data_IF_111274549280
#
_entry.id   IF_111274549280
#
_cell.length_a   1.000
_cell.length_b   1.000
_cell.length_c   1.000
_cell.angle_alpha   90.00
_cell.angle_beta   90.00
_cell.angle_gamma   90.00
#
_symmetry.space_group_name_H-M   'P 1'
#
loop_
_entity.id
_entity.type
_entity.pdbx_description
1 polymer ?
#
# COMPACT_ATOMS: atom_id res chain seq x y z
N UNK A 1 -5.05 -35.15 -7.44
CA UNK A 1 -5.94 -34.85 -7.47
C UNK A 1 -6.96 -34.03 -8.41
N UNK A 2 -6.20 -32.28 -8.25
CA UNK A 2 -6.70 -31.17 -9.07
C UNK A 2 -7.15 -31.61 -10.79
N UNK A 3 -6.06 -32.18 -11.34
CA UNK A 3 -6.23 -32.39 -13.01
C UNK A 3 -7.57 -32.94 -13.25
N UNK A 4 -8.14 -34.05 -12.05
CA UNK A 4 -9.51 -35.11 -12.91
C UNK A 4 -10.95 -34.08 -12.75
N UNK A 5 -10.77 -33.30 -11.53
CA UNK A 5 -11.99 -32.27 -11.71
C UNK A 5 -12.02 -31.64 -12.86
N UNK A 6 -11.02 -31.16 -13.19
CA UNK A 6 -10.57 -29.96 -14.77
C UNK A 6 -11.07 -30.69 -16.09
N UNK A 7 -10.24 -32.17 -16.24
CA UNK A 7 -10.76 -32.92 -17.42
C UNK A 7 -12.24 -33.35 -17.31
N UNK A 8 -13.01 -33.28 -16.22
CA UNK A 8 -14.22 -33.68 -16.62
C UNK A 8 -14.82 -32.21 -16.04
N UNK A 9 -14.56 -31.44 -16.49
CA UNK A 9 -15.43 -29.65 -17.02
C UNK A 9 -15.25 -29.92 -17.90
N UNK A 10 -13.72 -30.13 -18.77
CA UNK A 10 -13.93 -29.77 -19.88
C UNK A 10 -14.33 -31.53 -21.01
N UNK A 11 -14.88 -32.57 -20.18
CA UNK A 11 -15.40 -33.35 -20.87
C UNK A 11 -16.54 -33.73 -21.10
N UNK A 12 -17.36 -32.50 -20.23
CA UNK A 12 -19.16 -32.58 -19.90
C UNK A 12 -19.83 -31.48 -20.51
N UNK A 13 -19.07 -30.47 -21.44
CA UNK A 13 -20.03 -29.53 -22.09
C UNK A 13 -18.88 -28.49 -22.18
N UNK A 14 -19.21 -27.61 -23.36
CA UNK A 14 -19.61 -26.44 -23.98
C UNK A 14 -19.30 -25.06 -22.44
N UNK A 15 -18.14 -25.07 -22.06
CA UNK A 15 -18.30 -24.06 -20.51
C UNK A 15 -18.14 -22.71 -21.56
N UNK A 16 -19.21 -21.64 -20.65
CA UNK A 16 -19.65 -20.41 -21.13
C UNK A 16 -18.83 -19.53 -20.79
N UNK A 17 -18.83 -18.34 -21.30
CA UNK A 17 -17.53 -17.39 -21.29
C UNK A 17 -17.41 -16.85 -20.11
N UNK A 18 -18.29 -16.89 -19.37
CA UNK A 18 -17.48 -16.58 -17.73
C UNK A 18 -16.80 -17.57 -16.61
N UNK A 19 -17.47 -18.77 -17.05
CA UNK A 19 -17.10 -19.83 -16.52
C UNK A 19 -15.15 -20.02 -16.98
N UNK A 20 -14.90 -19.90 -18.39
CA UNK A 20 -13.71 -19.76 -18.71
C UNK A 20 -12.79 -18.65 -17.87
N UNK A 21 -13.80 -17.09 -17.95
CA UNK A 21 -12.28 -16.20 -17.84
C UNK A 21 -12.36 -16.26 -16.23
N UNK A 22 -13.19 -17.09 -15.78
CA UNK A 22 -13.30 -17.26 -14.28
C UNK A 22 -11.89 -18.07 -14.01
N UNK A 23 -12.06 -19.29 -14.91
CA UNK A 23 -10.62 -20.26 -14.36
C UNK A 23 -9.44 -19.58 -14.90
N UNK A 24 -9.33 -18.60 -15.76
CA UNK A 24 -8.21 -17.78 -15.77
C UNK A 24 -7.68 -17.27 -14.49
N UNK A 25 -8.73 -15.99 -13.74
CA UNK A 25 -8.73 -15.77 -12.27
C UNK A 25 -8.40 -16.61 -11.61
N UNK A 26 -8.78 -18.02 -11.56
CA UNK A 26 -8.33 -19.13 -10.87
C UNK A 26 -7.39 -19.37 -10.89
N UNK A 27 -6.78 -19.63 -11.96
CA UNK A 27 -5.16 -19.64 -12.21
C UNK A 27 -3.94 -19.03 -11.76
N UNK A 28 -4.54 -17.54 -12.13
CA UNK A 28 -3.84 -16.92 -11.30
C UNK A 28 -3.62 -16.74 -10.03
N UNK A 29 -4.71 -16.58 -9.90
CA UNK A 29 -4.88 -16.66 -7.61
C UNK A 29 -4.12 -18.16 -7.43
N UNK A 30 -3.98 -19.25 -7.54
CA UNK A 30 -3.16 -20.33 -7.87
C UNK A 30 -1.96 -19.93 -7.69
N UNK A 31 -1.22 -18.99 -9.09
CA UNK A 31 -0.21 -18.82 -9.16
C UNK A 31 0.87 -17.79 -7.93
N UNK A 32 0.14 -16.82 -8.10
CA UNK A 32 0.03 -16.09 -6.80
C UNK A 32 0.49 -16.83 -5.39
N UNK A 33 -0.72 -17.53 -4.66
CA UNK A 33 -0.39 -18.47 -3.89
C UNK A 33 0.78 -18.87 -3.81
N UNK A 34 0.98 -20.36 -5.17
CA UNK A 34 2.35 -20.74 -4.97
C UNK A 34 3.47 -19.84 -4.67
N UNK A 35 3.58 -18.45 -5.02
CA UNK A 35 4.67 -17.71 -5.27
C UNK A 35 4.82 -17.40 -3.72
N UNK A 36 3.68 -16.83 -2.94
CA UNK A 36 3.80 -16.54 -1.59
C UNK A 36 4.11 -17.39 -0.57
N UNK A 37 3.61 -18.53 -1.10
CA UNK A 37 4.05 -19.68 0.31
C UNK A 37 5.28 -20.05 -0.25
N UNK A 38 6.08 -20.45 -1.25
CA UNK A 38 7.03 -21.37 -1.54
C UNK A 38 8.26 -20.53 -2.68
N UNK A 39 7.90 -19.37 -2.79
CA UNK A 39 8.96 -18.22 -4.01
C UNK A 39 8.70 -19.25 -5.20
N UNK A 40 8.43 -19.82 -5.10
CA UNK A 40 8.26 -20.85 -6.79
C UNK A 40 6.79 -20.25 -7.40
N UNK A 41 7.36 -19.85 -8.49
CA UNK A 41 6.49 -20.02 -9.70
C UNK A 41 5.85 -20.73 -10.39
N UNK A 42 5.50 -21.57 -9.94
CA UNK A 42 5.21 -22.69 -10.27
C UNK A 42 3.94 -23.12 -11.64
N UNK A 43 3.62 -23.69 -12.45
CA UNK A 43 2.90 -24.36 -13.37
C UNK A 43 1.51 -23.74 -12.82
N UNK A 44 0.43 -23.06 -13.39
CA UNK A 44 -1.03 -22.63 -12.47
C UNK A 44 -1.67 -23.89 -12.60
N UNK A 45 -3.18 -23.66 -12.13
CA UNK A 45 -3.87 -24.93 -12.27
C UNK A 45 -4.43 -24.97 -13.70
N UNK A 46 -4.14 -24.52 -14.55
CA UNK A 46 -3.92 -25.10 -16.38
C UNK A 46 -3.03 -24.50 -16.86
N UNK A 47 -2.66 -25.39 -18.11
CA UNK A 47 -1.78 -24.45 -19.16
C UNK A 47 -2.39 -24.11 -20.18
N UNK A 48 -1.20 -23.27 -21.53
CA UNK A 48 -1.88 -22.43 -22.41
C UNK A 48 -2.58 -23.51 -23.52
N UNK A 49 -2.29 -24.46 -23.31
CA UNK A 49 -3.24 -25.19 -24.38
C UNK A 49 -4.59 -25.68 -24.10
N UNK A 50 -4.83 -25.55 -22.92
CA UNK A 50 -5.76 -26.02 -22.19
C UNK A 50 -6.98 -24.66 -22.00
N UNK A 51 -6.00 -23.52 -21.67
CA UNK A 51 -6.34 -22.20 -22.05
C UNK A 51 -7.22 -22.07 -23.66
N UNK A 52 -6.46 -22.20 -24.26
CA UNK A 52 -7.21 -22.34 -26.36
C UNK A 52 -7.88 -22.67 -26.32
N UNK A 53 -7.45 -24.03 -25.87
CA UNK A 53 -9.20 -24.85 -26.09
C UNK A 53 -10.49 -24.96 -25.59
N UNK A 54 -10.29 -23.83 -24.29
CA UNK A 54 -11.37 -23.47 -23.75
C UNK A 54 -12.47 -22.26 -24.33
N UNK A 55 -11.37 -21.80 -24.82
CA UNK A 55 -11.48 -20.04 -25.66
C UNK A 55 -11.98 -20.61 -27.05
N UNK A 56 -11.22 -21.76 -27.56
CA UNK A 56 -11.89 -22.16 -29.13
C UNK A 56 -13.25 -22.93 -28.81
N UNK A 57 -13.78 -23.40 -27.95
CA UNK A 57 -14.69 -23.59 -27.42
C UNK A 57 -16.03 -23.01 -27.50
N UNK A 58 -16.00 -21.13 -26.89
CA UNK A 58 -16.85 -20.30 -27.31
C UNK A 58 -17.06 -19.69 -28.26
N UNK A 59 -18.57 -20.59 -28.87
CA UNK A 59 -19.06 -20.00 -29.70
C UNK A 59 -20.16 -18.90 -30.01
N UNK A 60 -20.83 -18.37 -29.04
CA UNK A 60 -21.91 -17.11 -28.66
C UNK A 60 -21.21 -16.14 -28.45
N UNK A 61 -21.81 -14.91 -29.25
CA UNK A 61 -21.47 -13.59 -28.55
C UNK A 61 -21.39 -13.18 -27.35
N UNK A 62 -22.45 -13.86 -26.62
CA UNK A 62 -22.61 -13.46 -25.29
C UNK A 62 -21.45 -14.16 -24.67
N UNK A 63 -21.02 -15.12 -25.14
CA UNK A 63 -20.03 -15.97 -24.28
C UNK A 63 -18.87 -15.62 -24.94
N UNK A 64 -18.11 -15.23 -25.98
CA UNK A 64 -17.28 -14.31 -25.92
C UNK A 64 -17.01 -12.98 -25.64
N UNK A 65 -18.11 -12.15 -25.34
CA UNK A 65 -18.26 -10.77 -24.50
C UNK A 65 -18.00 -11.00 -22.87
N UNK A 66 -19.15 -11.96 -22.49
CA UNK A 66 -18.70 -12.76 -21.04
C UNK A 66 -17.42 -12.79 -20.36
N UNK A 67 -16.64 -13.75 -21.26
CA UNK A 67 -15.28 -13.78 -21.54
C UNK A 67 -14.32 -12.89 -21.33
N UNK A 68 -14.70 -12.03 -22.13
CA UNK A 68 -13.71 -10.95 -22.40
C UNK A 68 -14.07 -10.06 -21.49
N UNK A 69 -14.61 -9.61 -21.13
CA UNK A 69 -15.46 -8.67 -19.70
C UNK A 69 -14.33 -9.17 -18.36
N UNK A 70 -14.65 -10.27 -18.57
CA UNK A 70 -13.80 -11.31 -17.00
C UNK A 70 -12.09 -10.80 -17.33
N UNK A 71 -11.64 -11.40 -18.73
CA UNK A 71 -10.49 -11.21 -18.90
C UNK A 71 -9.84 -9.70 -18.50
N UNK A 72 -11.07 -8.56 -18.91
CA UNK A 72 -10.21 -7.14 -18.45
C UNK A 72 -10.40 -7.13 -16.73
N UNK A 73 -10.53 -7.73 -16.49
CA UNK A 73 -10.73 -7.74 -14.60
C UNK A 73 -9.65 -8.56 -14.06
N UNK A 74 -8.93 -9.48 -14.91
CA UNK A 74 -8.05 -10.17 -14.78
C UNK A 74 -6.48 -9.99 -15.23
N UNK A 75 -6.62 -8.89 -16.20
CA UNK A 75 -5.42 -8.08 -16.69
C UNK A 75 -5.68 -6.56 -15.81
N UNK A 76 -6.34 -6.34 -15.43
CA UNK A 76 -6.63 -5.17 -14.19
C UNK A 76 -5.90 -5.66 -12.56
N UNK A 77 -6.48 -7.29 -12.11
CA UNK A 77 -5.37 -7.68 -10.85
C UNK A 77 -4.04 -7.71 -11.06
N UNK A 78 -3.59 -8.21 -12.38
CA UNK A 78 -2.39 -8.51 -12.50
C UNK A 78 -1.44 -7.17 -12.53
N UNK A 79 -2.01 -5.77 -13.14
CA UNK A 79 -1.38 -4.03 -13.20
C UNK A 79 -1.64 -4.00 -11.73
N UNK A 80 -2.73 -4.20 -10.81
CA UNK A 80 -2.92 -3.56 -9.49
C UNK A 80 -2.27 -4.47 -8.59
N UNK A 81 -1.99 -5.77 -8.92
CA UNK A 81 -0.43 -6.54 -8.27
C UNK A 81 0.81 -6.25 -7.79
N UNK A 82 1.48 -5.63 -9.36
CA UNK A 82 2.53 -4.83 -9.49
C UNK A 82 2.47 -3.26 -9.08
N UNK A 83 1.39 -2.73 -9.28
CA UNK A 83 1.10 -1.24 -8.81
C UNK A 83 1.26 -1.51 -7.12
N UNK A 84 0.38 -2.21 -6.99
CA UNK A 84 0.55 -2.59 -5.05
C UNK A 84 1.82 -2.66 -4.55
N UNK A 85 2.79 -3.46 -5.31
CA UNK A 85 3.71 -4.14 -4.67
C UNK A 85 4.93 -2.83 -4.26
N UNK A 86 4.39 -1.81 -5.96
CA UNK A 86 5.29 -0.78 -5.96
C UNK A 86 5.13 0.59 -5.00
N UNK A 87 3.75 0.35 -4.34
CA UNK A 87 3.44 1.65 -3.04
C UNK A 87 3.87 0.99 -1.92
N UNK A 88 4.16 -0.61 -1.95
CA UNK A 88 4.60 -1.04 -0.54
C UNK A 88 6.32 -1.00 -0.31
N UNK A 89 6.85 -0.92 -1.21
CA UNK A 89 8.37 -0.39 -1.74
C UNK A 89 8.78 0.84 -1.28
N UNK A 90 7.68 1.61 -2.05
CA UNK A 90 8.00 3.23 -1.76
C UNK A 90 7.86 3.50 -0.05
N UNK A 91 6.76 2.95 0.10
CA UNK A 91 6.57 2.97 1.63
C UNK A 91 7.38 2.76 2.64
N UNK A 92 8.47 1.16 2.54
CA UNK A 92 9.20 0.79 3.00
C UNK A 92 10.03 1.70 3.00
N UNK A 93 10.90 2.45 1.68
CA UNK A 93 11.69 3.17 1.74
C UNK A 93 12.06 4.16 2.82
N UNK A 94 10.71 5.03 1.94
CA UNK A 94 10.40 6.19 3.00
C UNK A 94 10.93 6.36 4.54
N UNK A 95 9.55 5.06 5.38
CA UNK A 95 9.74 4.94 6.66
C UNK A 95 11.26 4.57 6.93
N UNK A 96 12.08 3.90 6.22
CA UNK A 96 13.41 3.66 6.61
C UNK A 96 14.06 4.87 6.77
N UNK A 97 14.01 5.81 5.87
CA UNK A 97 14.80 7.11 5.99
C UNK A 97 14.24 7.81 6.79
N UNK A 98 12.98 7.97 6.87
CA UNK A 98 12.34 8.73 8.31
C UNK A 98 12.82 8.44 9.61
N UNK A 99 13.09 7.11 9.72
CA UNK A 99 13.57 6.16 10.96
C UNK A 99 14.65 6.33 10.85
N UNK A 100 15.53 6.15 9.94
CA UNK A 100 17.00 7.08 10.27
C UNK A 100 17.18 8.33 10.77
N UNK A 101 16.59 9.18 10.69
CA UNK A 101 16.43 10.65 10.38
C UNK A 101 16.35 10.78 11.60
N UNK A 102 15.00 10.64 12.16
CA UNK A 102 14.48 10.57 13.63
C UNK A 102 15.34 9.81 14.83
N UNK A 103 16.02 8.70 14.40
CA UNK A 103 16.78 7.93 14.93
C UNK A 103 17.96 8.51 15.66
N UNK A 104 18.68 9.64 14.63
CA UNK A 104 20.07 10.15 14.70
C UNK A 104 19.57 11.71 15.32
N UNK A 105 18.46 12.14 14.97
CA UNK A 105 18.48 13.19 15.89
C UNK A 105 18.29 12.66 17.27
N UNK A 106 17.36 11.98 17.83
CA UNK A 106 17.33 11.42 19.02
C UNK A 106 18.67 11.21 20.03
N UNK A 107 19.24 10.51 19.19
CA UNK A 107 20.89 10.53 19.90
C UNK A 107 21.22 11.95 19.64
N UNK A 108 21.67 12.52 18.94
CA UNK A 108 22.22 13.69 18.85
C UNK A 108 21.22 14.92 20.18
N UNK A 109 20.29 14.44 20.37
CA UNK A 109 19.85 15.10 22.03
C UNK A 109 19.74 14.61 23.09
N UNK A 110 20.16 13.32 22.98
CA UNK A 110 20.52 12.73 24.29
C UNK A 110 22.01 12.94 24.69
N UNK A 111 22.56 13.31 23.29
CA UNK A 111 24.64 13.46 23.67
C UNK A 111 24.58 15.05 23.95
N UNK A 112 23.62 15.85 23.62
CA UNK A 112 23.94 17.00 23.74
C UNK A 112 23.43 17.21 25.68
N UNK A 113 22.37 16.38 25.75
CA UNK A 113 22.09 15.95 27.53
C UNK A 113 22.94 16.13 28.59
N UNK A 114 23.44 14.94 28.15
CA UNK A 114 24.78 14.41 28.63
C UNK A 114 26.32 15.17 28.53
N UNK A 115 26.53 15.70 27.38
CA UNK A 115 27.56 16.78 27.10
C UNK A 115 27.19 17.87 28.11
N UNK A 116 26.41 18.44 28.42
CA UNK A 116 26.16 20.07 29.34
C UNK A 116 25.92 18.77 30.75
N UNK A 117 25.82 17.71 30.98
CA UNK A 117 26.22 17.29 32.33
C UNK A 117 28.09 17.41 32.92
N UNK A 118 28.59 17.10 31.53
CA UNK A 118 29.84 16.80 31.65
C UNK A 118 30.83 17.81 31.10
N UNK A 119 31.10 19.48 31.47
CA UNK A 119 31.40 20.97 31.34
C UNK A 119 32.83 20.84 30.50
N UNK A 120 33.44 19.70 30.35
CA UNK A 120 34.92 19.65 29.96
C UNK A 120 34.71 19.29 28.43
N UNK A 121 33.87 18.94 27.50
CA UNK A 121 33.69 18.02 26.59
C UNK A 121 32.75 19.19 25.29
N UNK A 122 33.67 19.25 24.40
CA UNK A 122 33.00 19.77 22.86
C UNK A 122 32.05 18.70 22.77
N UNK A 123 30.96 19.53 22.23
CA UNK A 123 30.17 19.12 21.26
C UNK A 123 30.44 18.70 19.30
N UNK A 124 30.31 17.60 19.56
CA UNK A 124 30.78 17.08 18.11
C UNK A 124 30.14 17.66 17.19
N UNK A 125 30.15 18.32 15.84
CA UNK A 125 29.88 18.65 14.48
C UNK A 125 28.85 17.90 14.03
N UNK A 126 28.62 16.52 14.21
CA UNK A 126 27.43 16.20 13.58
C UNK A 126 26.25 15.86 14.61
N UNK A 127 26.58 16.01 16.36
CA UNK A 127 25.53 16.40 16.87
C UNK A 127 24.64 17.96 16.48
N UNK A 128 25.32 18.89 16.63
CA UNK A 128 24.47 20.04 16.11
C UNK A 128 23.94 20.08 14.84
N UNK A 129 24.20 19.27 13.58
CA UNK A 129 24.01 19.45 12.61
C UNK A 129 22.23 18.13 13.04
N UNK A 130 22.32 17.46 14.06
CA UNK A 130 21.54 16.74 13.63
C UNK A 130 20.20 16.90 15.24
N UNK A 131 20.72 18.18 16.16
CA UNK A 131 19.48 18.47 16.93
C UNK A 131 18.60 19.23 15.99
N UNK A 132 17.22 19.34 17.22
CA UNK A 132 16.10 19.28 16.94
C UNK A 132 16.12 20.94 15.82
N UNK A 133 16.77 21.62 16.26
CA UNK A 133 16.44 23.40 15.81
C UNK A 133 17.61 23.13 14.24
N UNK A 134 18.56 22.33 14.12
CA UNK A 134 18.81 21.96 12.92
C UNK A 134 17.85 21.53 12.20
N UNK A 135 17.04 20.19 12.52
CA UNK A 135 16.61 19.24 11.98
C UNK A 135 14.95 19.92 11.12
N UNK A 136 14.48 20.97 12.23
CA UNK A 136 13.46 21.70 12.15
C UNK A 136 13.97 22.56 10.56
N UNK A 137 15.22 23.38 11.30
CA UNK A 137 15.39 24.27 9.28
C UNK A 137 15.87 23.55 8.19
N UNK A 138 16.48 22.63 8.47
CA UNK A 138 17.62 22.53 7.12
C UNK A 138 16.71 21.01 7.10
N UNK A 139 15.80 20.30 7.62
CA UNK A 139 15.46 18.88 7.07
C UNK A 139 13.99 18.84 7.07
N UNK A 140 13.16 20.17 7.61
CA UNK A 140 11.85 19.97 7.76
C UNK A 140 11.07 20.05 6.63
N UNK A 141 10.91 20.12 5.68
CA UNK A 141 10.69 19.98 4.18
C UNK A 141 10.80 18.63 3.89
N UNK A 142 12.14 17.70 3.52
CA UNK A 142 12.69 16.52 3.77
C UNK A 142 11.86 15.76 4.42
N UNK A 143 11.19 16.15 5.81
CA UNK A 143 10.46 15.19 6.61
C UNK A 143 8.93 15.55 5.97
N UNK A 144 8.95 16.40 6.15
CA UNK A 144 7.24 16.83 5.22
C UNK A 144 6.59 16.15 4.07
N UNK A 145 7.83 16.71 3.14
CA UNK A 145 8.06 15.64 2.00
C UNK A 145 7.95 13.76 2.24
N UNK A 146 8.58 13.24 3.60
CA UNK A 146 8.57 11.90 3.55
C UNK A 146 7.32 11.39 4.00
N UNK A 147 6.96 11.81 5.06
CA UNK A 147 5.60 11.82 5.97
C UNK A 147 4.55 11.65 4.55
N UNK A 148 4.63 12.80 3.78
CA UNK A 148 3.31 13.25 2.37
C UNK A 148 3.43 11.54 1.57
N UNK A 149 4.65 11.06 0.95
CA UNK A 149 5.04 10.18 0.22
C UNK A 149 4.38 8.42 1.11
N UNK A 150 4.68 8.84 2.33
CA UNK A 150 4.31 7.39 3.04
C UNK A 150 2.72 7.42 3.36
N UNK A 151 2.02 8.64 3.28
CA UNK A 151 0.12 8.49 3.07
C UNK A 151 -0.16 8.33 1.97
N UNK A 152 0.42 8.61 1.24
CA UNK A 152 0.18 8.67 -0.26
C UNK A 152 0.24 7.24 -0.83
N UNK A 153 1.38 6.26 -0.33
CA UNK A 153 1.33 5.40 -0.69
C UNK A 153 0.53 4.33 -0.24
N UNK A 154 0.84 4.50 1.13
CA UNK A 154 -0.08 3.45 2.02
C UNK A 154 -2.15 3.89 1.43
N UNK A 155 -2.34 5.28 1.17
CA UNK A 155 -3.71 4.93 0.55
C UNK A 155 -4.01 4.80 -0.68
N UNK A 156 -3.05 4.54 -1.62
CA UNK A 156 -3.34 4.01 -3.02
C UNK A 156 -2.87 2.81 -2.45
N UNK A 157 -2.40 1.66 -1.85
CA UNK A 157 -2.44 0.49 -1.21
C UNK A 157 -3.89 -0.14 -0.73
N UNK A 158 -4.39 0.56 0.24
CA UNK A 158 -5.79 0.69 0.86
C UNK A 158 -6.41 0.51 -0.39
N UNK A 159 -6.50 2.23 -1.21
CA UNK A 159 -7.49 1.69 -2.33
C UNK A 159 -7.43 0.36 -3.42
N UNK A 160 -6.07 0.22 -3.44
CA UNK A 160 -6.17 -1.11 -4.54
C UNK A 160 -6.54 -2.49 -4.12
N UNK A 161 -6.60 -2.31 -2.75
CA UNK A 161 -7.16 -3.78 -1.84
C UNK A 161 -8.66 -3.45 -1.78
N UNK A 162 -9.26 -2.16 -1.43
CA UNK A 162 -10.73 -2.42 -1.54
C UNK A 162 -11.39 -2.09 -2.93
N UNK A 163 -10.51 -2.23 -4.34
CA UNK A 163 -10.88 -2.27 -5.45
C UNK A 163 -10.90 -3.54 -5.98
N UNK A 164 -9.92 -4.60 -5.13
CA UNK A 164 -9.82 -5.83 -4.81
C UNK A 164 -11.23 -6.95 -4.07
N UNK A 165 -11.54 -5.88 -3.37
CA UNK A 165 -12.58 -6.78 -2.29
C UNK A 165 -13.93 -6.76 -3.02
N UNK A 166 -14.16 -5.40 -3.58
CA UNK A 166 -14.98 -5.06 -4.65
C UNK A 166 -15.36 -6.37 -5.53
N UNK A 167 -14.20 -6.30 -6.56
CA UNK A 167 -14.11 -7.47 -7.40
C UNK A 167 -14.42 -8.55 -7.42
N UNK A 168 -13.98 -8.96 -6.04
CA UNK A 168 -14.04 -10.66 -5.28
C UNK A 168 -15.66 -10.34 -5.24
N UNK A 169 -16.09 -9.76 -4.81
CA UNK A 169 -17.38 -9.59 -4.07
C UNK A 169 -18.11 -9.58 -5.43
N UNK A 170 -18.15 -9.10 -6.71
CA UNK A 170 -19.12 -8.52 -7.73
C UNK A 170 -18.43 -10.39 -8.80
N UNK A 171 -17.38 -11.21 -8.52
CA UNK A 171 -17.30 -12.01 -9.40
C UNK A 171 -17.61 -13.22 -8.67
N UNK A 172 -17.87 -13.40 -7.15
CA UNK A 172 -18.05 -14.36 -6.27
C UNK A 172 -17.00 -15.28 -6.22
N UNK A 173 -16.05 -14.80 -6.22
CA UNK A 173 -14.46 -15.57 -6.18
C UNK A 173 -13.70 -14.74 -4.71
N UNK A 174 -14.15 -14.83 -3.60
CA UNK A 174 -13.52 -13.81 -2.31
C UNK A 174 -11.70 -14.34 -2.42
N UNK A 175 -11.47 -15.62 -2.96
CA UNK A 175 -9.71 -16.04 -3.19
C UNK A 175 -8.63 -14.93 -3.91
N UNK A 176 -9.70 -13.80 -4.61
CA UNK A 176 -8.77 -12.85 -5.09
C UNK A 176 -8.38 -11.95 -4.14
N UNK A 177 -9.32 -12.00 -3.04
CA UNK A 177 -8.65 -10.72 -2.10
C UNK A 177 -7.24 -11.27 -1.07
N UNK A 178 -5.96 -12.81 -1.54
CA UNK A 178 -5.18 -12.75 -1.09
C UNK A 178 -4.19 -12.54 -2.93
N UNK A 179 -4.51 -12.09 -3.38
CA UNK A 179 -3.98 -11.57 -4.44
C UNK A 179 -2.97 -10.70 -3.95
N UNK A 180 -3.19 -9.30 -3.27
CA UNK A 180 -2.76 -8.41 -2.48
C UNK A 180 -2.48 -8.72 -1.14
N UNK A 181 -1.19 -8.53 -0.65
CA UNK A 181 -0.76 -8.64 0.04
C UNK A 181 -1.12 -7.60 1.41
N UNK A 182 -0.42 -7.83 2.74
CA UNK A 182 -0.83 -6.74 3.82
C UNK A 182 -0.02 -5.50 3.60
N UNK A 183 -0.65 -4.52 3.93
CA UNK A 183 0.10 -3.37 4.37
C UNK A 183 0.64 -3.21 5.37
N UNK A 184 2.22 -2.89 5.54
CA UNK A 184 3.03 -2.80 6.63
C UNK A 184 2.56 -1.97 7.84
N UNK A 185 1.86 -2.28 8.05
CA UNK A 185 1.28 -1.74 9.84
C UNK A 185 2.01 -1.41 10.82
N UNK A 186 3.15 -2.24 11.19
CA UNK A 186 3.94 -2.77 12.33
C UNK A 186 5.02 -1.36 12.21
N UNK A 187 5.68 -1.05 10.83
CA UNK A 187 6.56 -0.32 10.33
C UNK A 187 6.28 1.40 10.71
N UNK A 188 4.86 1.50 10.04
CA UNK A 188 3.98 2.46 10.54
C UNK A 188 4.43 3.10 12.02
N UNK A 189 3.50 2.32 12.76
CA UNK A 189 3.43 2.06 14.36
C UNK A 189 4.89 2.27 15.17
N UNK A 190 5.96 1.75 14.37
CA UNK A 190 7.30 2.35 14.97
C UNK A 190 7.53 3.52 14.66
N UNK A 191 7.56 4.17 13.37
CA UNK A 191 7.82 5.52 13.10
C UNK A 191 7.20 6.60 13.85
N UNK A 192 5.50 6.24 14.11
CA UNK A 192 4.80 7.28 14.97
C UNK A 192 5.17 7.38 16.28
N UNK A 193 5.50 5.47 16.68
CA UNK A 193 6.19 6.09 18.25
C UNK A 193 7.21 7.37 18.39
N UNK A 194 8.33 7.00 17.55
CA UNK A 194 9.74 7.98 17.57
C UNK A 194 8.84 9.47 16.95
N UNK A 195 7.57 9.67 16.24
CA UNK A 195 7.13 11.00 16.22
C UNK A 195 6.96 11.61 17.38
N UNK A 196 5.87 10.91 17.92
CA UNK A 196 5.28 10.93 19.87
C UNK A 196 6.40 11.54 20.80
N UNK A 197 7.60 10.34 20.67
CA UNK A 197 8.79 10.22 21.78
C UNK A 197 9.49 11.59 21.94
N UNK A 198 9.79 12.10 20.45
CA UNK A 198 11.19 12.87 20.80
C UNK A 198 10.54 14.29 20.78
N UNK A 199 9.51 14.88 20.31
CA UNK A 199 8.77 15.99 20.94
C UNK A 199 8.47 16.09 22.27
N UNK A 200 8.47 15.11 23.03
CA UNK A 200 8.03 15.33 24.18
C UNK A 200 9.21 14.53 25.52
N UNK A 201 10.08 13.86 24.85
CA UNK A 201 11.27 13.74 26.10
C UNK A 201 12.36 13.51 25.48
N UNK A 202 12.84 14.13 24.59
CA UNK A 202 14.31 14.03 23.63
C UNK A 202 14.71 15.50 23.86
N UNK A 203 13.79 16.48 23.53
CA UNK A 203 14.07 18.12 23.75
C UNK A 203 13.98 18.90 25.81
N UNK A 204 14.89 18.91 25.97
CA UNK A 204 15.21 19.06 27.55
C UNK A 204 16.05 20.29 27.86
N UNK A 205 16.91 20.97 27.11
CA UNK A 205 17.67 21.62 27.76
C UNK A 205 17.96 22.75 27.39
N UNK A 206 16.81 23.06 26.14
CA UNK A 206 16.83 24.49 25.36
C UNK A 206 16.51 25.95 26.15
N UNK A 207 16.91 26.54 25.38
CA UNK A 207 16.88 28.32 25.91
C UNK A 207 17.67 28.92 27.33
N UNK A 208 18.85 28.32 27.54
CA UNK A 208 19.47 28.49 28.05
C UNK A 208 20.79 29.58 28.37
N UNK A 209 20.58 29.72 26.40
CA UNK A 209 21.22 30.94 26.35
C UNK A 209 21.00 31.77 25.37
N UNK A 210 21.66 32.88 25.01
CA UNK A 210 20.15 33.90 24.12
C UNK A 210 19.85 33.82 22.73
N UNK A 211 21.06 32.55 22.37
CA UNK A 211 20.96 32.41 21.23
C UNK A 211 20.08 30.84 21.08
N UNK A 212 19.67 30.22 21.92
CA UNK A 212 19.05 29.08 21.70
C UNK A 212 17.33 29.18 21.71
N UNK A 213 16.76 28.95 20.76
CA UNK A 213 15.04 28.83 20.66
C UNK A 213 14.97 27.96 22.05
N UNK A 214 13.63 28.54 22.56
CA UNK A 214 12.52 28.02 23.82
C UNK A 214 12.69 26.81 23.68
N UNK A 215 12.77 25.74 24.69
CA UNK A 215 12.85 23.95 24.72
C UNK A 215 10.75 24.58 24.30
N UNK A 216 10.16 25.32 24.96
CA UNK A 216 8.52 25.18 24.62
C UNK A 216 7.97 25.25 23.23
N UNK A 217 8.83 25.99 22.44
CA UNK A 217 8.89 26.61 21.01
C UNK A 217 9.28 24.81 19.93
N UNK A 218 10.34 25.08 20.14
CA UNK A 218 11.32 23.38 19.57
C UNK A 218 9.89 22.27 19.69
N UNK A 219 9.99 21.99 20.73
CA UNK A 219 9.05 21.07 21.02
C UNK A 219 7.15 20.70 20.39
N UNK A 220 6.73 22.21 20.32
CA UNK A 220 5.51 22.52 19.35
C UNK A 220 5.92 22.23 17.84
N UNK A 221 7.04 23.04 17.33
CA UNK A 221 7.39 22.70 16.20
C UNK A 221 7.56 21.72 15.83
N UNK A 222 8.44 20.42 16.60
CA UNK A 222 8.61 19.16 16.33
C UNK A 222 7.40 18.63 16.64
N UNK A 223 6.32 18.77 17.64
CA UNK A 223 5.00 18.45 17.03
C UNK A 223 4.03 18.77 15.33
N UNK A 224 3.92 19.56 15.36
CA UNK A 224 3.78 19.82 14.47
C UNK A 224 3.97 19.58 13.00
N UNK A 225 5.29 19.29 12.85
CA UNK A 225 6.57 18.55 11.84
C UNK A 225 6.27 16.68 11.79
N UNK A 226 6.05 16.38 13.14
CA UNK A 226 5.97 15.16 13.23
C UNK A 226 4.78 14.18 13.62
N UNK A 227 3.21 14.71 12.96
CA UNK A 227 2.44 14.41 12.83
C UNK A 227 2.32 13.24 12.79
N UNK A 228 1.58 11.75 13.69
CA UNK A 228 1.83 10.61 13.53
C UNK A 228 0.68 10.93 12.17
N UNK A 229 0.92 9.32 11.54
CA UNK A 229 0.47 8.76 10.37
C UNK A 229 -0.92 7.95 11.24
N UNK A 230 -2.02 8.52 10.75
CA UNK A 230 -3.17 8.00 11.02
C UNK A 230 -3.97 6.86 9.74
N UNK A 231 -3.47 5.62 9.83
CA UNK A 231 -3.70 4.73 8.62
C UNK A 231 -5.41 4.32 8.63
N UNK A 232 -6.16 5.01 9.62
CA UNK A 232 -7.74 4.74 9.51
C UNK A 232 -8.00 6.02 8.53
N UNK A 233 -7.46 6.72 8.62
CA UNK A 233 -8.19 7.99 8.07
C UNK A 233 -7.77 8.23 6.69
N UNK A 234 -6.56 7.30 5.97
CA UNK A 234 -6.35 6.96 4.66
C UNK A 234 -6.90 5.83 4.16
N UNK A 235 -8.22 5.11 4.32
CA UNK A 235 -8.86 4.50 4.04
C UNK A 235 -9.85 5.25 3.03
N UNK A 236 -10.58 4.09 2.34
CA UNK A 236 -11.88 4.98 1.30
C UNK A 236 -12.88 4.70 2.24
N UNK A 237 -13.72 6.09 2.26
CA UNK A 237 -14.75 6.54 2.87
C UNK A 237 -15.88 5.46 2.54
N UNK A 238 -16.69 4.78 3.57
CA UNK A 238 -17.92 4.26 3.25
C UNK A 238 -18.91 4.72 2.06
N UNK A 239 -18.97 5.54 2.12
CA UNK A 239 -19.77 6.80 1.27
C UNK A 239 -19.17 6.28 -0.34
N UNK A 240 -17.73 6.27 -1.07
CA UNK A 240 -17.14 6.02 -1.64
C UNK A 240 -16.86 4.74 -2.21
N UNK A 241 -16.81 3.91 -1.16
CA UNK A 241 -17.26 2.09 -1.24
C UNK A 241 -18.35 2.08 -1.86
N UNK A 242 -19.57 2.67 -1.22
CA UNK A 242 -20.69 1.84 -1.96
C UNK A 242 -20.56 2.59 -3.36
N UNK A 243 -20.48 3.83 -3.53
CA UNK A 243 -20.56 4.56 -4.88
C UNK A 243 -19.98 3.47 -5.92
N UNK A 244 -18.53 3.34 -5.61
CA UNK A 244 -18.00 2.71 -6.47
C UNK A 244 -18.65 1.33 -6.57
N UNK A 245 -19.10 0.65 -6.13
CA UNK A 245 -19.77 -0.97 -5.62
C UNK A 245 -20.74 -0.91 -6.96
N UNK A 246 -21.48 0.04 -6.69
CA UNK A 246 -23.11 0.46 -7.55
C UNK A 246 -22.48 1.04 -9.18
N UNK A 247 -21.33 1.35 -9.64
CA UNK A 247 -20.44 1.53 -10.42
C UNK A 247 -20.02 0.11 -11.34
N UNK A 248 -19.55 -0.45 -9.99
CA UNK A 248 -19.68 -1.88 -10.58
C UNK A 248 -20.23 -2.52 -11.24
N UNK A 249 -22.06 -2.68 -10.55
CA UNK A 249 -22.63 -3.17 -11.18
C UNK A 249 -23.37 -2.70 -12.41
N UNK A 250 -23.03 -1.42 -12.98
CA UNK A 250 -23.73 -0.61 -14.18
C UNK A 250 -22.70 -0.54 -15.05
N UNK A 251 -21.18 -0.35 -14.98
CA UNK A 251 -20.52 0.25 -16.40
C UNK A 251 -19.28 -0.37 -16.97
N UNK A 252 -18.62 -1.68 -15.60
CA UNK A 252 -17.78 -2.91 -16.48
C UNK A 252 -17.95 -2.78 -17.48
N UNK A 253 -19.46 -3.74 -17.92
CA UNK A 253 -19.90 -4.63 -19.35
C UNK A 253 -20.16 -3.53 -20.53
N UNK A 254 -19.79 -2.46 -20.69
CA UNK A 254 -19.81 -1.72 -21.59
C UNK A 254 -18.79 -0.21 -22.35
N UNK A 255 -17.70 -0.01 -21.77
CA UNK A 255 -16.95 1.13 -22.05
C UNK A 255 -15.51 0.58 -21.69
N UNK A 256 -14.52 0.75 -22.37
CA UNK A 256 -13.08 0.82 -22.51
C UNK A 256 -13.05 2.02 -21.66
N UNK A 257 -12.25 1.96 -20.32
CA UNK A 257 -11.66 2.71 -19.31
C UNK A 257 -12.69 2.81 -17.73
N UNK A 258 -13.43 1.92 -17.89
CA UNK A 258 -14.29 1.61 -16.51
C UNK A 258 -14.02 0.90 -15.29
N UNK A 259 -12.57 0.34 -15.45
CA UNK A 259 -11.54 0.25 -14.04
C UNK A 259 -10.68 1.28 -13.81
N UNK A 260 -10.83 2.65 -15.05
CA UNK A 260 -9.83 3.28 -14.29
C UNK A 260 -10.67 4.50 -13.88
N UNK A 261 -12.15 4.54 -14.33
CA UNK A 261 -12.99 5.81 -13.39
C UNK A 261 -13.48 4.90 -12.09
N UNK A 262 -13.50 3.73 -12.01
CA UNK A 262 -13.54 3.20 -11.07
C UNK A 262 -12.35 3.43 -9.88
N UNK A 263 -11.45 3.39 -9.98
CA UNK A 263 -9.93 3.82 -9.80
C UNK A 263 -10.34 5.00 -8.99
N UNK A 264 -10.85 6.22 -10.64
CA UNK A 264 -10.82 7.70 -9.65
C UNK A 264 -11.67 8.00 -8.69
N UNK A 265 -12.54 7.14 -8.97
CA UNK A 265 -13.72 7.16 -8.00
C UNK A 265 -13.28 7.12 -6.49
N UNK A 266 -12.26 6.02 -5.94
CA UNK A 266 -12.15 5.40 -4.92
C UNK A 266 -10.91 6.90 -4.20
N UNK A 267 -10.16 7.39 -5.87
CA UNK A 267 -9.19 8.34 -5.11
C UNK A 267 -9.86 9.39 -5.11
N UNK A 268 -11.06 10.15 -5.07
CA UNK A 268 -11.22 11.48 -4.88
C UNK A 268 -12.18 11.73 -4.03
N UNK A 269 -12.27 10.55 -3.48
CA UNK A 269 -12.90 10.72 -2.26
C UNK A 269 -12.08 10.36 -0.52
N UNK A 270 -10.84 9.97 -0.64
CA UNK A 270 -10.11 9.97 0.09
C UNK A 270 -9.74 11.42 0.62
N UNK A 271 -9.73 11.58 1.67
CA UNK A 271 -9.85 13.18 2.25
C UNK A 271 -8.23 12.88 2.49
#
# INVERSE_FOLDING_TARGET
MRHKAFNSLVKNGKLTGKEVGLMAIKDQVQIYDNYFKDGNLDNGLINQTQVDAMVAGLKRNNDLKDYNDIIELHDYLDRASIAFSLCKQGTKIAVLELTHLLSVMQMAENENIRLHQEPKSTMAEWCEKYMAEAIIKDQGDRITHLIEEINNSIQRCLIYIETVNLFADYIGLPEINNILGEVNIEDIARVNSLMEIIPKYCIKRYGNTANERPEMVLRADLKELLKPINIEALRPTMEATEKAADTLSFRIFGVQNGTEDFYKILRTTAN
#
